data_IF_983606660146
#
_entry.id   IF_983606660146
#
_cell.length_a   1.000
_cell.length_b   1.000
_cell.length_c   1.000
_cell.angle_alpha   90.00
_cell.angle_beta   90.00
_cell.angle_gamma   90.00
#
_symmetry.space_group_name_H-M   'P 1'
#
loop_
_entity.id
_entity.type
_entity.pdbx_description
1 polymer ?
#
# COMPACT_ATOMS: atom_id res chain seq x y z
N UNK A 1 21.40 -12.10 1.25
CA UNK A 1 22.23 -11.35 0.35
C UNK A 1 21.34 -10.98 -0.91
N UNK A 2 21.62 -12.48 -1.48
CA UNK A 2 21.08 -12.29 -2.80
C UNK A 2 19.48 -12.25 -3.04
N UNK A 3 18.79 -12.21 -2.64
CA UNK A 3 17.36 -12.31 -2.63
C UNK A 3 17.25 -10.58 -2.47
N UNK A 4 18.18 -9.76 -1.59
CA UNK A 4 18.06 -8.66 -1.31
C UNK A 4 19.13 -7.83 -2.54
N UNK A 5 19.69 -8.58 -2.99
CA UNK A 5 20.58 -7.95 -4.28
C UNK A 5 19.65 -8.29 -5.78
N UNK A 6 18.44 -8.76 -5.71
CA UNK A 6 17.47 -8.67 -6.80
C UNK A 6 16.50 -7.97 -6.48
N UNK A 7 15.16 -8.05 -5.43
CA UNK A 7 14.47 -7.40 -4.95
C UNK A 7 15.11 -5.55 -4.62
N UNK A 8 15.98 -5.40 -4.11
CA UNK A 8 16.09 -3.45 -3.85
C UNK A 8 16.25 -2.89 -4.87
N UNK A 9 17.22 -3.19 -6.16
CA UNK A 9 17.32 -2.55 -7.04
C UNK A 9 16.41 -2.32 -8.06
N UNK A 10 15.66 -3.89 -8.27
CA UNK A 10 14.13 -4.17 -9.33
C UNK A 10 13.12 -2.96 -8.80
N UNK A 11 12.56 -3.13 -7.39
CA UNK A 11 11.74 -2.26 -6.71
C UNK A 11 12.11 -0.69 -6.94
N UNK A 12 13.18 -0.26 -6.81
CA UNK A 12 13.95 1.11 -6.76
C UNK A 12 13.47 1.08 -8.39
N UNK A 13 13.96 0.49 -9.50
CA UNK A 13 13.50 1.21 -10.79
C UNK A 13 12.41 1.43 -11.13
N UNK A 14 11.37 0.37 -10.65
CA UNK A 14 10.11 0.06 -10.57
C UNK A 14 9.10 1.77 -9.46
N UNK A 15 10.01 2.26 -9.02
CA UNK A 15 9.69 3.07 -8.46
C UNK A 15 10.19 4.61 -9.15
N UNK A 16 11.13 4.41 -9.41
CA UNK A 16 11.69 5.41 -10.58
C UNK A 16 10.87 5.66 -12.33
N UNK A 17 10.55 4.48 -12.73
CA UNK A 17 9.12 4.32 -13.75
C UNK A 17 8.13 4.50 -13.44
N UNK A 18 7.57 4.76 -11.95
CA UNK A 18 6.53 5.13 -11.40
C UNK A 18 6.41 6.82 -11.64
N UNK A 19 7.65 7.13 -10.82
CA UNK A 19 7.95 8.69 -10.77
C UNK A 19 7.93 9.21 -12.08
N UNK A 20 8.72 8.77 -12.99
CA UNK A 20 8.53 9.16 -14.37
C UNK A 20 7.80 9.16 -14.73
N UNK A 21 6.10 8.15 -14.96
CA UNK A 21 5.31 7.91 -15.88
C UNK A 21 4.38 8.78 -15.07
N UNK A 22 4.32 8.99 -13.58
CA UNK A 22 3.19 10.56 -13.18
C UNK A 22 3.91 11.17 -13.22
N UNK A 23 5.14 12.05 -13.67
CA UNK A 23 5.48 12.66 -13.88
C UNK A 23 4.54 13.56 -15.16
N UNK A 24 4.55 12.72 -16.51
CA UNK A 24 3.89 13.24 -17.07
C UNK A 24 2.36 13.24 -17.41
N UNK A 25 2.00 12.42 -16.46
CA UNK A 25 0.51 12.00 -16.22
C UNK A 25 -0.82 12.89 -16.16
N UNK A 26 -1.58 13.13 -16.95
CA UNK A 26 -2.62 13.94 -16.33
C UNK A 26 -1.97 15.41 -17.41
N UNK A 27 -3.02 16.80 -17.17
CA UNK A 27 -3.09 18.17 -17.31
C UNK A 27 -2.25 18.81 -16.16
N UNK A 28 -1.91 19.85 -15.87
CA UNK A 28 -1.53 20.85 -15.47
C UNK A 28 -2.53 21.34 -14.99
N UNK A 29 -2.97 21.32 -13.80
CA UNK A 29 -4.56 21.84 -13.23
C UNK A 29 -4.97 23.12 -14.11
N UNK A 30 -4.33 24.34 -13.97
CA UNK A 30 -4.50 25.28 -14.77
C UNK A 30 -4.81 25.53 -16.04
N UNK A 31 -4.46 23.93 -16.80
CA UNK A 31 -4.78 23.43 -18.56
C UNK A 31 -5.97 22.19 -18.02
N UNK A 32 -6.53 21.99 -17.26
CA UNK A 32 -7.21 20.88 -16.98
C UNK A 32 -8.69 21.51 -17.06
N UNK A 33 -9.22 21.08 -18.26
CA UNK A 33 -10.80 21.73 -18.34
C UNK A 33 -11.78 21.33 -17.33
N UNK A 34 -11.60 19.61 -16.60
CA UNK A 34 -12.65 19.30 -15.88
C UNK A 34 -12.15 20.09 -14.89
N UNK A 35 -10.90 20.80 -13.77
CA UNK A 35 -11.11 20.96 -12.95
C UNK A 35 -11.35 22.55 -13.23
N UNK A 36 -10.76 23.22 -14.14
CA UNK A 36 -11.57 24.64 -14.55
C UNK A 36 -12.67 24.71 -14.56
N UNK A 37 -13.41 23.88 -14.92
CA UNK A 37 -15.00 23.79 -14.32
C UNK A 37 -15.39 23.44 -13.22
N UNK A 38 -14.74 22.84 -12.44
CA UNK A 38 -14.35 22.15 -11.31
C UNK A 38 -14.61 23.87 -10.26
N UNK A 39 -13.59 24.70 -10.52
CA UNK A 39 -13.57 25.68 -9.87
C UNK A 39 -14.13 26.95 -10.67
N UNK A 40 -14.85 26.74 -11.61
CA UNK A 40 -15.43 28.00 -11.60
C UNK A 40 -16.69 28.21 -11.02
N UNK A 41 -17.37 27.21 -9.88
CA UNK A 41 -18.00 27.39 -8.79
C UNK A 41 -17.57 27.77 -7.72
N UNK A 42 -17.74 28.63 -7.07
CA UNK A 42 -17.33 29.64 -6.32
C UNK A 42 -17.26 28.86 -4.96
N UNK A 43 -18.53 27.96 -4.24
CA UNK A 43 -18.03 27.08 -3.27
C UNK A 43 -16.72 25.98 -3.06
N UNK A 44 -16.46 25.36 -4.34
CA UNK A 44 -15.62 24.53 -4.97
C UNK A 44 -14.28 25.09 -4.70
N UNK A 45 -14.16 26.42 -5.01
CA UNK A 45 -12.92 27.12 -5.43
C UNK A 45 -12.67 27.52 -4.18
N UNK A 46 -13.47 27.93 -2.96
CA UNK A 46 -13.30 27.88 -1.93
C UNK A 46 -12.61 26.68 -0.88
N UNK A 47 -13.28 25.50 -1.42
CA UNK A 47 -13.02 24.41 -1.20
C UNK A 47 -11.48 24.20 -1.56
N UNK A 48 -11.37 24.47 -2.62
CA UNK A 48 -10.19 23.95 -2.95
C UNK A 48 -8.68 25.17 -2.36
N UNK A 49 -8.96 26.00 -2.59
CA UNK A 49 -7.95 27.10 -2.31
C UNK A 49 -8.51 27.92 -1.08
N UNK A 50 -9.47 28.62 -0.34
CA UNK A 50 -10.15 28.97 1.01
C UNK A 50 -9.42 28.65 2.10
N UNK A 51 -8.70 27.38 2.26
CA UNK A 51 -8.17 26.75 3.77
C UNK A 51 -6.65 26.99 3.15
N UNK A 52 -5.96 28.20 3.07
CA UNK A 52 -4.29 28.73 2.72
C UNK A 52 -3.59 28.43 3.78
N UNK A 53 -4.04 27.03 4.86
CA UNK A 53 -3.08 27.51 6.19
C UNK A 53 -1.47 26.98 5.74
N UNK A 54 -0.71 28.16 5.31
CA UNK A 54 0.48 28.35 5.01
C UNK A 54 1.10 27.95 5.85
N UNK A 55 2.25 27.03 6.17
CA UNK A 55 3.37 26.75 6.97
C UNK A 55 4.51 27.57 6.78
N UNK A 56 4.77 27.94 5.50
CA UNK A 56 5.87 28.90 5.44
C UNK A 56 5.65 29.79 6.92
N UNK A 57 7.12 30.20 6.43
CA UNK A 57 7.05 31.42 8.17
C UNK A 57 6.16 31.28 9.48
N UNK A 58 5.50 29.81 9.47
CA UNK A 58 5.31 29.71 11.18
C UNK A 58 5.99 29.12 11.80
N UNK A 59 6.37 29.35 12.66
CA UNK A 59 6.85 28.69 13.82
C UNK A 59 6.05 27.82 14.42
N UNK A 60 5.97 26.43 14.22
CA UNK A 60 5.40 25.33 14.52
C UNK A 60 5.60 25.05 16.22
N UNK A 61 4.44 24.63 17.09
CA UNK A 61 4.32 24.19 18.81
C UNK A 61 5.23 23.44 18.63
N UNK A 62 5.57 23.47 20.01
CA UNK A 62 6.84 22.45 20.71
C UNK A 62 6.20 20.65 20.61
N UNK A 63 4.62 21.22 20.99
CA UNK A 63 3.95 19.88 20.99
C UNK A 63 3.68 18.95 19.86
N UNK A 64 4.01 19.60 18.21
CA UNK A 64 4.28 18.92 17.17
C UNK A 64 5.32 18.45 16.78
N UNK A 65 5.93 18.88 17.40
CA UNK A 65 7.32 17.99 17.46
C UNK A 65 7.46 17.16 18.24
N UNK A 66 7.23 17.29 19.18
CA UNK A 66 6.79 15.59 20.62
C UNK A 66 6.04 14.27 19.66
N UNK A 67 5.35 14.93 19.25
CA UNK A 67 3.90 14.29 18.70
C UNK A 67 4.80 13.41 17.35
N UNK A 68 5.92 14.05 16.59
CA UNK A 68 6.18 13.38 15.53
C UNK A 68 7.23 12.63 16.06
N UNK A 69 8.31 13.11 17.02
CA UNK A 69 9.49 12.40 17.57
C UNK A 69 8.94 11.16 18.62
N UNK A 70 7.55 11.23 18.84
CA UNK A 70 6.54 9.44 19.67
C UNK A 70 6.60 8.73 18.37
N UNK A 71 5.66 9.23 17.31
CA UNK A 71 5.23 8.65 15.96
C UNK A 71 6.59 8.24 15.30
N UNK A 72 7.76 8.45 15.14
CA UNK A 72 9.38 8.14 14.61
C UNK A 72 9.71 7.54 15.46
N UNK A 73 9.93 7.48 16.38
CA UNK A 73 10.24 5.93 17.86
C UNK A 73 9.20 4.83 18.04
N UNK A 74 7.93 4.89 17.79
CA UNK A 74 7.04 4.17 17.44
C UNK A 74 7.40 3.35 16.23
N UNK A 75 7.66 4.15 15.55
CA UNK A 75 8.01 3.13 14.06
C UNK A 75 9.27 2.25 14.15
N UNK A 76 10.26 3.32 14.77
CA UNK A 76 11.41 2.62 14.99
C UNK A 76 11.41 0.82 15.64
N UNK A 77 10.82 1.21 16.79
CA UNK A 77 10.18 0.10 17.39
C UNK A 77 9.17 -1.00 17.03
N UNK A 78 8.57 -0.71 16.10
CA UNK A 78 7.89 -1.60 15.18
C UNK A 78 8.61 -2.08 14.10
N UNK A 79 9.19 -1.10 13.69
CA UNK A 79 10.50 -1.98 12.59
C UNK A 79 11.48 -2.42 13.22
N UNK A 80 11.85 -2.90 14.74
CA UNK A 80 12.74 -3.72 14.89
C UNK A 80 12.30 -5.05 15.65
N UNK A 81 10.79 -4.71 16.02
CA UNK A 81 10.10 -6.02 16.26
C UNK A 81 9.38 -6.79 14.72
N UNK A 82 9.57 -6.35 13.81
CA UNK A 82 9.98 -6.67 12.02
C UNK A 82 10.78 -7.62 12.42
N UNK A 83 11.92 -6.78 12.30
CA UNK A 83 13.08 -7.05 11.36
C UNK A 83 13.44 -8.33 12.14
N UNK A 84 12.79 -8.56 14.00
CA UNK A 84 13.54 -9.94 14.74
C UNK A 84 12.13 -10.64 15.11
N UNK A 85 11.96 -11.39 14.98
CA UNK A 85 10.75 -12.37 15.58
C UNK A 85 10.87 -12.38 17.08
N UNK A 86 11.96 -12.58 17.37
CA UNK A 86 12.14 -13.20 18.96
C UNK A 86 12.02 -11.86 20.05
N UNK A 87 12.27 -10.59 19.53
CA UNK A 87 11.78 -9.53 20.14
C UNK A 87 10.01 -9.12 20.61
N UNK A 88 9.27 -9.73 19.70
CA UNK A 88 7.91 -9.64 19.48
C UNK A 88 7.20 -10.14 20.48
N UNK A 89 6.23 -9.74 21.45
CA UNK A 89 5.62 -10.43 22.72
C UNK A 89 4.92 -11.52 21.87
N UNK A 90 5.16 -13.21 23.08
CA UNK A 90 4.85 -13.84 22.33
C UNK A 90 3.92 -14.75 23.75
N UNK A 91 2.74 -15.67 22.98
CA UNK A 91 1.51 -15.96 24.20
C UNK A 91 2.09 -17.23 23.60
N UNK A 92 1.61 -18.37 24.60
CA UNK A 92 2.01 -19.70 24.49
C UNK A 92 3.24 -20.25 23.82
N UNK A 93 3.99 -19.65 23.77
CA UNK A 93 5.35 -19.46 22.81
C UNK A 93 5.07 -19.20 21.40
N UNK A 94 4.71 -18.53 20.98
CA UNK A 94 4.53 -18.26 19.92
C UNK A 94 4.25 -16.87 19.62
N UNK A 95 4.90 -16.24 18.94
CA UNK A 95 5.09 -14.61 18.64
C UNK A 95 3.70 -14.10 18.11
N UNK A 96 3.72 -12.90 18.55
CA UNK A 96 2.26 -12.37 17.92
C UNK A 96 2.55 -12.23 16.35
N UNK A 97 1.77 -11.78 15.43
CA UNK A 97 1.67 -11.29 14.01
C UNK A 97 1.86 -10.13 14.54
N UNK A 98 2.88 -9.67 12.81
CA UNK A 98 2.83 -8.34 12.69
C UNK A 98 1.52 -7.13 12.62
N UNK A 99 0.76 -7.92 12.54
CA UNK A 99 -0.73 -7.04 12.21
C UNK A 99 -1.20 -6.35 13.44
N UNK A 100 -1.25 -7.59 14.57
CA UNK A 100 -1.36 -7.32 16.21
C UNK A 100 -0.17 -6.51 16.82
N UNK A 101 1.05 -7.10 16.28
CA UNK A 101 2.24 -6.01 16.71
C UNK A 101 2.08 -4.54 16.45
N UNK A 102 1.98 -4.34 15.10
CA UNK A 102 1.56 -2.88 14.81
C UNK A 102 0.36 -1.85 15.32
N UNK A 103 -1.00 -3.08 15.77
CA UNK A 103 -2.05 -2.53 15.88
C UNK A 103 -2.08 -1.79 17.41
N UNK A 104 -1.30 -2.88 18.30
CA UNK A 104 -1.16 -2.24 19.82
C UNK A 104 -0.48 -1.50 19.68
N UNK A 105 1.22 -1.33 19.13
CA UNK A 105 2.03 -0.17 19.26
C UNK A 105 1.20 1.25 18.71
N UNK A 106 0.59 0.94 17.14
CA UNK A 106 -0.33 2.40 17.02
C UNK A 106 -1.12 2.97 17.83
N UNK A 107 -1.82 2.08 18.59
CA UNK A 107 -3.17 2.34 19.60
C UNK A 107 -2.17 3.17 20.80
N UNK A 108 -0.89 2.41 21.61
CA UNK A 108 -0.67 3.06 22.35
C UNK A 108 0.18 4.91 21.53
N UNK A 109 1.06 4.55 20.34
CA UNK A 109 1.66 5.63 20.14
C UNK A 109 0.38 6.60 20.17
N UNK A 110 -0.93 6.09 19.57
CA UNK A 110 -2.06 7.54 19.97
C UNK A 110 -2.09 7.91 21.28
N UNK A 111 -2.20 7.13 22.12
CA UNK A 111 -2.49 7.28 23.55
C UNK A 111 -1.80 8.34 23.72
N UNK A 112 -0.01 8.19 24.36
CA UNK A 112 0.84 9.28 24.07
C UNK A 112 1.16 9.87 23.52
N UNK A 113 0.45 10.49 22.10
CA UNK A 113 0.61 11.21 21.91
C UNK A 113 -0.82 12.56 23.02
N UNK A 114 -1.73 11.92 22.53
CA UNK A 114 -2.46 12.49 23.42
C UNK A 114 -2.54 13.24 24.49
N UNK A 115 -2.10 12.18 25.79
CA UNK A 115 -1.56 12.52 26.76
C UNK A 115 -0.49 13.21 26.90
N UNK A 116 0.51 13.18 26.11
CA UNK A 116 1.90 13.89 26.59
C UNK A 116 1.86 15.46 25.56
N UNK A 117 0.92 15.53 24.94
CA UNK A 117 0.99 17.08 23.84
C UNK A 117 -0.62 17.52 24.63
N UNK A 118 -1.26 16.83 25.49
CA UNK A 118 -2.19 17.72 26.15
C UNK A 118 -3.25 17.82 24.85
N UNK A 119 -3.63 17.24 23.45
CA UNK A 119 -3.96 17.42 22.62
C UNK A 119 -5.91 17.07 23.48
N UNK A 120 -6.98 17.82 22.99
CA UNK A 120 -8.26 17.91 23.11
C UNK A 120 -8.73 16.80 22.21
N UNK A 121 -9.11 15.83 22.66
CA UNK A 121 -9.78 14.80 22.01
C UNK A 121 -10.66 15.01 21.48
N UNK A 122 -12.08 16.06 21.70
CA UNK A 122 -12.94 16.44 21.08
C UNK A 122 -12.41 17.21 19.53
N UNK A 123 -11.33 17.30 19.44
CA UNK A 123 -10.77 18.24 18.20
C UNK A 123 -11.04 17.20 16.88
N UNK A 124 -10.35 15.80 17.64
CA UNK A 124 -9.57 14.79 16.69
C UNK A 124 -11.07 14.54 15.43
N UNK A 125 -12.33 13.92 16.24
CA UNK A 125 -13.34 13.85 15.33
C UNK A 125 -13.70 14.84 14.68
N UNK A 126 -13.57 16.09 15.09
CA UNK A 126 -13.92 17.46 14.08
C UNK A 126 -12.96 17.63 12.97
N UNK A 127 -11.73 17.51 13.11
CA UNK A 127 -11.11 17.66 12.28
C UNK A 127 -11.05 16.75 10.54
N UNK A 128 -10.89 17.26 9.56
CA UNK A 128 -11.51 17.24 8.06
C UNK A 128 -10.34 15.90 7.98
N UNK A 129 -8.95 15.20 8.31
CA UNK A 129 -8.62 14.47 8.08
C UNK A 129 -8.70 12.94 8.95
N UNK A 130 -9.44 13.14 10.37
CA UNK A 130 -10.42 11.92 10.65
C UNK A 130 -11.42 11.72 10.36
N UNK A 131 -12.40 12.80 9.61
CA UNK A 131 -13.84 12.46 9.21
C UNK A 131 -12.97 11.92 7.83
N UNK A 132 -12.66 12.07 6.67
CA UNK A 132 -11.81 11.94 5.87
C UNK A 132 -11.73 10.27 5.81
N UNK A 133 -10.87 10.06 7.19
CA UNK A 133 -10.48 8.69 7.47
C UNK A 133 -11.55 7.18 7.73
N UNK A 134 -12.27 8.39 8.88
CA UNK A 134 -13.62 7.43 8.82
C UNK A 134 -14.39 6.98 8.00
N UNK A 135 -14.71 8.10 6.68
CA UNK A 135 -15.39 7.26 5.50
C UNK A 135 -14.37 6.29 5.04
N UNK A 136 -13.32 6.58 4.47
CA UNK A 136 -12.75 5.82 4.53
C UNK A 136 -12.20 4.51 4.48
N UNK A 137 -12.44 4.12 6.10
CA UNK A 137 -12.56 2.85 6.59
C UNK A 137 -13.97 2.34 6.44
N UNK A 138 -15.10 3.16 6.18
CA UNK A 138 -16.26 2.39 6.12
C UNK A 138 -16.24 1.75 4.95
N UNK A 139 -15.79 2.24 3.51
CA UNK A 139 -15.82 2.24 2.19
C UNK A 139 -14.88 0.96 1.41
N UNK A 140 -13.54 1.34 2.65
CA UNK A 140 -12.75 -0.01 2.89
C UNK A 140 -13.16 -1.24 2.79
N UNK A 141 -14.00 -1.47 4.72
CA UNK A 141 -14.53 -2.50 5.07
C UNK A 141 -15.83 -3.20 4.18
N UNK A 142 -16.30 -2.36 3.24
CA UNK A 142 -17.61 -2.93 2.31
C UNK A 142 -16.71 -3.81 0.99
N UNK A 143 -16.25 -3.26 0.33
CA UNK A 143 -14.99 -3.45 -0.87
C UNK A 143 -14.08 -4.50 -0.25
N UNK A 144 -13.62 -4.36 1.01
CA UNK A 144 -12.55 -5.57 1.49
C UNK A 144 -13.57 -6.86 1.40
N UNK A 145 -14.17 -6.69 2.48
CA UNK A 145 -15.69 -7.90 2.81
C UNK A 145 -16.36 -8.49 1.62
N UNK A 146 -16.43 -8.13 0.71
CA UNK A 146 -17.02 -8.30 -0.63
C UNK A 146 -16.14 -9.05 -1.71
N UNK A 147 -14.68 -8.42 -1.87
CA UNK A 147 -13.74 -9.13 -2.44
C UNK A 147 -13.44 -10.70 -1.39
N UNK A 148 -12.69 -10.45 -0.33
CA UNK A 148 -12.54 -11.66 0.05
C UNK A 148 -13.20 -12.83 0.16
N UNK A 149 -14.82 -12.23 0.74
CA UNK A 149 -15.77 -13.34 0.75
C UNK A 149 -15.74 -14.43 -0.78
N UNK A 150 -16.08 -13.56 -1.99
CA UNK A 150 -16.17 -13.90 -3.43
C UNK A 150 -14.77 -14.52 -3.86
N UNK A 151 -13.40 -14.66 -3.65
CA UNK A 151 -12.52 -15.12 -3.89
C UNK A 151 -11.39 -15.66 -2.47
N UNK A 152 -12.34 -15.85 -1.36
CA UNK A 152 -11.66 -16.62 -0.22
C UNK A 152 -12.79 -18.21 -1.17
N UNK A 153 -14.23 -17.67 -1.03
CA UNK A 153 -14.68 -18.91 -1.65
C UNK A 153 -13.83 -19.96 -2.99
N UNK A 154 -13.49 -19.18 -4.02
CA UNK A 154 -12.26 -19.57 -5.10
C UNK A 154 -11.11 -19.87 -4.61
N UNK A 155 -10.45 -19.61 -3.85
CA UNK A 155 -8.92 -19.46 -3.81
C UNK A 155 -8.40 -20.50 -4.21
N UNK A 156 -9.14 -21.99 -3.73
CA UNK A 156 -8.42 -23.50 -4.12
C UNK A 156 -8.48 -23.54 -5.39
N UNK A 157 -9.65 -23.30 -6.05
CA UNK A 157 -9.84 -23.32 -7.51
C UNK A 157 -9.13 -22.34 -8.30
N UNK A 158 -8.71 -21.26 -7.73
CA UNK A 158 -7.66 -20.26 -8.55
C UNK A 158 -6.13 -21.02 -8.32
N UNK A 159 -5.66 -21.30 -6.86
CA UNK A 159 -4.38 -22.23 -7.05
C UNK A 159 -4.33 -23.68 -7.68
N UNK A 160 -5.40 -24.16 -8.14
CA UNK A 160 -5.26 -25.38 -8.68
C UNK A 160 -4.90 -25.28 -10.05
N UNK A 161 -6.06 -24.12 -10.60
CA UNK A 161 -5.91 -23.71 -12.43
C UNK A 161 -4.27 -22.82 -12.42
N UNK A 162 -3.88 -22.34 -10.97
CA UNK A 162 -2.67 -21.45 -11.54
C UNK A 162 -1.30 -22.21 -11.11
N UNK A 163 -1.50 -23.35 -10.62
CA UNK A 163 0.12 -24.29 -10.33
C UNK A 163 -0.30 -24.76 -11.61
N UNK A 164 -1.03 -25.39 -12.11
CA UNK A 164 -0.96 -25.77 -13.49
C UNK A 164 -0.13 -24.93 -14.27
N UNK A 165 -0.50 -23.85 -14.62
CA UNK A 165 0.26 -22.63 -15.34
C UNK A 165 1.49 -22.59 -15.03
N UNK A 166 1.80 -22.57 -13.85
CA UNK A 166 3.16 -22.25 -13.39
C UNK A 166 4.02 -22.83 -13.78
N UNK A 167 3.91 -24.44 -14.04
CA UNK A 167 4.61 -25.56 -14.21
C UNK A 167 5.19 -25.53 -15.89
N UNK A 168 3.77 -24.95 -16.46
CA UNK A 168 4.45 -24.50 -18.36
C UNK A 168 4.88 -23.50 -18.56
N UNK A 169 4.66 -22.38 -17.99
CA UNK A 169 5.29 -20.70 -17.63
C UNK A 169 5.14 -20.67 -16.25
N UNK A 170 6.81 -20.61 -16.01
CA UNK A 170 7.32 -19.81 -14.76
C UNK A 170 6.56 -18.28 -14.99
N UNK A 171 6.91 -17.83 -15.77
CA UNK A 171 6.48 -16.20 -15.78
C UNK A 171 5.31 -15.89 -15.04
N UNK A 172 4.25 -16.90 -15.01
CA UNK A 172 2.71 -16.96 -14.60
C UNK A 172 2.32 -16.92 -12.82
N UNK A 173 4.40 -17.66 -12.39
CA UNK A 173 4.02 -17.60 -10.76
C UNK A 173 3.70 -16.06 -10.40
N UNK A 174 4.82 -15.01 -11.11
CA UNK A 174 4.04 -13.17 -11.03
C UNK A 174 2.76 -12.80 -11.26
N UNK A 175 1.62 -13.20 -11.92
CA UNK A 175 0.36 -13.52 -11.96
C UNK A 175 -0.29 -14.07 -10.78
N UNK A 176 0.15 -14.95 -10.51
CA UNK A 176 -0.58 -15.83 -9.20
C UNK A 176 -0.39 -15.21 -7.88
N UNK A 177 1.23 -14.71 -7.67
CA UNK A 177 1.23 -13.91 -6.62
C UNK A 177 0.52 -12.64 -6.40
N UNK A 178 0.18 -11.92 -7.66
CA UNK A 178 -0.39 -10.57 -7.69
C UNK A 178 -1.81 -10.74 -7.16
N UNK A 179 -2.28 -11.81 -7.81
CA UNK A 179 -3.95 -12.05 -7.34
C UNK A 179 -4.28 -12.32 -6.36
N UNK A 180 -3.13 -13.39 -5.18
CA UNK A 180 -3.34 -14.38 -4.41
C UNK A 180 -2.78 -12.78 -3.45
N UNK A 181 -1.76 -12.15 -3.61
CA UNK A 181 -1.61 -11.08 -3.01
C UNK A 181 -2.31 -9.95 -2.53
N UNK A 182 -3.50 -9.74 -3.39
CA UNK A 182 -4.52 -8.28 -3.50
C UNK A 182 -5.76 -9.01 -2.63
N UNK A 183 -6.10 -10.63 -2.73
CA UNK A 183 -7.16 -11.04 -1.95
C UNK A 183 -6.77 -11.24 -0.99
N UNK A 184 -5.34 -11.98 -0.55
CA UNK A 184 -4.88 -11.98 1.35
C UNK A 184 -4.92 -10.47 1.77
N UNK A 185 -4.92 -9.72 0.83
CA UNK A 185 -4.52 -7.85 1.37
C UNK A 185 -3.57 -7.70 2.25
N UNK A 186 -2.44 -8.59 1.75
CA UNK A 186 -1.02 -8.91 2.61
C UNK A 186 -0.14 -9.29 1.95
N UNK A 187 1.16 -8.92 1.91
CA UNK A 187 2.50 -9.24 0.77
C UNK A 187 3.12 -10.58 1.45
N UNK A 188 3.07 -10.11 3.17
CA UNK A 188 3.71 -11.04 4.02
C UNK A 188 3.22 -12.43 3.76
N UNK A 189 1.85 -12.55 4.00
CA UNK A 189 0.95 -13.24 4.47
C UNK A 189 0.87 -14.50 2.73
N UNK A 190 0.64 -13.60 1.73
CA UNK A 190 0.75 -14.12 0.10
C UNK A 190 1.91 -14.85 -0.28
N UNK A 191 2.97 -14.32 0.15
CA UNK A 191 4.27 -14.74 -0.22
C UNK A 191 4.48 -16.02 0.99
N UNK A 192 3.96 -16.22 2.31
CA UNK A 192 4.30 -17.30 3.12
C UNK A 192 3.04 -18.64 2.32
N UNK A 193 2.12 -18.14 1.81
CA UNK A 193 1.10 -18.86 1.64
C UNK A 193 1.49 -19.90 -0.47
N UNK A 194 2.55 -18.90 -0.84
CA UNK A 194 2.13 -19.01 -2.42
C UNK A 194 4.04 -19.85 -1.89
N UNK A 195 4.53 -19.31 -1.99
CA UNK A 195 6.18 -19.68 -2.25
C UNK A 195 6.61 -21.45 -1.49
N UNK A 196 5.70 -21.51 -0.90
CA UNK A 196 6.05 -23.37 -0.49
C UNK A 196 5.26 -23.96 -1.57
N UNK A 197 3.99 -23.24 -1.71
CA UNK A 197 3.58 -24.33 -2.84
C UNK A 197 3.85 -24.06 -4.04
N UNK A 198 4.52 -22.68 -4.72
CA UNK A 198 5.58 -22.65 -5.66
C UNK A 198 7.02 -23.68 -5.64
N UNK A 199 7.38 -23.75 -4.69
CA UNK A 199 8.42 -24.18 -4.59
C UNK A 199 8.46 -26.16 -4.39
N UNK A 200 7.07 -26.48 -3.44
CA UNK A 200 6.74 -27.94 -3.91
C UNK A 200 6.79 -28.67 -5.76
N UNK A 201 5.81 -27.39 -6.17
CA UNK A 201 5.62 -27.99 -7.80
C UNK A 201 6.68 -28.23 -9.12
N UNK A 202 8.07 -27.05 -7.85
CA UNK A 202 9.08 -27.31 -8.87
C UNK A 202 9.45 -25.77 -9.32
N UNK A 203 9.18 -24.67 -9.37
CA UNK A 203 9.25 -23.45 -9.55
C UNK A 203 10.80 -23.30 -9.45
N UNK A 204 11.66 -22.72 -10.02
CA UNK A 204 13.13 -22.17 -9.87
C UNK A 204 13.22 -21.18 -9.10
N UNK A 205 13.57 -20.91 -7.44
CA UNK A 205 13.28 -20.29 -6.96
C UNK A 205 13.71 -19.07 -7.16
N UNK A 206 14.71 -18.52 -8.32
CA UNK A 206 14.96 -17.24 -9.23
C UNK A 206 14.02 -17.14 -9.33
N UNK A 207 12.86 -17.75 -10.16
CA UNK A 207 11.78 -16.86 -10.78
C UNK A 207 10.53 -16.28 -9.57
N UNK A 208 10.87 -16.96 -8.43
CA UNK A 208 10.29 -16.55 -6.84
C UNK A 208 10.74 -15.03 -6.79
N UNK A 209 12.18 -15.46 -6.44
CA UNK A 209 12.38 -14.17 -6.15
C UNK A 209 12.77 -12.98 -6.67
N UNK A 210 12.42 -13.34 -8.08
CA UNK A 210 13.14 -12.36 -9.37
C UNK A 210 11.38 -11.40 -9.12
N UNK A 211 10.61 -12.55 -9.16
CA UNK A 211 9.13 -12.07 -9.18
C UNK A 211 8.23 -11.45 -8.23
N UNK A 212 8.73 -11.43 -6.78
CA UNK A 212 8.55 -11.02 -5.57
C UNK A 212 7.91 -9.54 -5.41
N UNK A 213 8.42 -8.51 -6.71
CA UNK A 213 7.69 -7.36 -6.31
C UNK A 213 5.66 -7.60 -6.87
N UNK A 214 5.73 -8.56 -7.35
CA UNK A 214 4.11 -9.17 -7.63
C UNK A 214 3.45 -9.36 -6.34
N UNK A 215 4.07 -9.34 -4.87
CA UNK A 215 3.34 -9.28 -3.87
C UNK A 215 2.86 -8.14 -3.14
N UNK A 216 2.60 -6.83 -4.62
CA UNK A 216 1.77 -5.60 -4.20
C UNK A 216 0.97 -5.46 -5.30
N UNK A 217 0.22 -6.85 -4.90
CA UNK A 217 -1.75 -6.32 -5.16
C UNK A 217 -1.99 -5.42 -5.02
N UNK A 218 -2.16 -4.89 -4.11
CA UNK A 218 -2.78 -4.27 -3.24
C UNK A 218 -3.74 -3.22 -4.32
N UNK A 219 -3.35 -2.45 -5.05
CA UNK A 219 -4.16 -1.10 -5.63
C UNK A 219 -5.02 -2.26 -7.18
N UNK A 220 -4.96 -3.28 -7.03
CA UNK A 220 -6.01 -3.74 -8.40
C UNK A 220 -7.54 -3.33 -7.85
N UNK A 221 -7.68 -3.20 -6.23
CA UNK A 221 -8.74 -2.91 -5.93
C UNK A 221 -8.55 -1.70 -4.86
N UNK A 222 -9.32 -0.70 -4.85
CA UNK A 222 -8.25 0.58 -4.14
C UNK A 222 -9.22 0.38 -2.27
N UNK A 223 -9.05 -0.33 -2.35
CA UNK A 223 -9.42 -1.66 -0.66
C UNK A 223 -8.15 -1.46 0.32
N UNK A 224 -7.35 0.04 0.18
CA UNK A 224 -6.03 0.16 0.89
C UNK A 224 -6.42 1.55 1.74
N UNK A 225 -6.21 1.60 2.78
CA UNK A 225 -6.69 2.89 3.47
C UNK A 225 -5.90 3.99 2.97
N UNK A 226 -4.81 3.59 2.48
CA UNK A 226 -4.27 4.90 1.48
C UNK A 226 -5.00 5.37 0.32
N UNK A 227 -5.00 4.29 0.11
CA UNK A 227 -5.99 4.86 -1.57
C UNK A 227 -7.04 5.64 -1.90
N UNK A 228 -7.68 5.28 -0.45
CA UNK A 228 -8.89 6.20 -0.12
C UNK A 228 -8.84 7.22 0.62
N UNK A 229 -7.62 7.49 1.12
CA UNK A 229 -7.15 8.47 1.95
C UNK A 229 -6.95 9.64 0.71
N UNK A 230 -6.08 8.93 -0.03
CA UNK A 230 -5.70 10.09 -1.55
C UNK A 230 -6.46 10.19 -1.87
N UNK A 231 -7.75 9.60 -2.34
CA UNK A 231 -8.82 10.20 -2.82
C UNK A 231 -9.55 11.21 -2.25
N UNK A 232 -9.76 11.13 -0.99
CA UNK A 232 -10.20 12.18 -0.08
C UNK A 232 -9.40 13.40 0.07
N UNK A 233 -7.94 12.93 -0.22
CA UNK A 233 -7.37 14.25 0.38
C UNK A 233 -7.17 15.38 -0.92
N UNK A 234 -7.46 14.80 -1.84
CA UNK A 234 -7.03 15.44 -3.23
C UNK A 234 -8.38 16.39 -3.20
N UNK A 235 -8.71 17.30 -2.54
CA UNK A 235 -9.23 18.50 -3.51
C UNK A 235 -9.37 19.04 -4.48
N UNK A 236 -8.55 18.51 -5.49
CA UNK A 236 -8.84 18.74 -6.92
C UNK A 236 -9.90 17.73 -7.77
N UNK A 237 -10.15 16.63 -7.07
CA UNK A 237 -11.03 15.63 -7.75
C UNK A 237 -10.45 15.16 -8.63
N UNK A 238 -8.88 14.96 -9.10
CA UNK A 238 -8.13 14.44 -10.46
C UNK A 238 -8.46 12.94 -9.82
N UNK A 239 -8.12 12.77 -8.41
CA UNK A 239 -7.73 11.78 -8.26
C UNK A 239 -9.25 10.41 -7.33
N UNK A 240 -9.44 9.90 -8.60
CA UNK A 240 -10.98 9.47 -8.10
C UNK A 240 -11.28 7.95 -8.32
N UNK A 241 -12.04 6.72 -7.69
CA UNK A 241 -13.01 6.16 -8.70
C UNK A 241 -14.09 6.35 -9.71
N UNK A 242 -13.52 5.65 -10.92
CA UNK A 242 -14.77 5.90 -11.67
C UNK A 242 -16.01 4.96 -11.73
N UNK A 243 -16.34 4.43 -12.99
CA UNK A 243 -17.70 3.94 -13.04
C UNK A 243 -17.52 2.09 -12.54
N UNK A 244 -16.69 2.02 -12.38
CA UNK A 244 -16.35 0.35 -11.45
C UNK A 244 -15.37 1.05 -10.97
N UNK A 245 -15.26 -0.58 -9.81
CA UNK A 245 -13.83 -0.61 -8.42
C UNK A 245 -12.77 -0.31 -8.96
N UNK A 246 -12.08 -1.36 -10.00
CA UNK A 246 -11.33 -1.56 -11.13
C UNK A 246 -10.82 -0.30 -11.73
N UNK A 247 -11.76 0.99 -12.15
CA UNK A 247 -11.33 2.01 -12.88
C UNK A 247 -11.17 3.35 -11.65
N UNK A 248 -9.91 3.36 -11.56
CA UNK A 248 -9.43 3.89 -10.93
C UNK A 248 -8.21 4.69 -10.73
N UNK A 249 -8.07 5.74 -10.26
CA UNK A 249 -6.45 6.38 -10.13
C UNK A 249 -4.97 5.84 -10.24
N UNK A 250 -5.06 4.75 -9.17
CA UNK A 250 -4.02 4.00 -8.93
C UNK A 250 -3.69 2.54 -9.89
N UNK A 251 -4.86 2.43 -10.34
CA UNK A 251 -4.43 1.00 -11.86
C UNK A 251 -2.88 1.12 -12.65
N UNK A 252 -3.07 2.18 -13.07
CA UNK A 252 -2.13 2.52 -14.34
C UNK A 252 -0.57 2.69 -13.01
N UNK A 253 -0.33 3.28 -12.33
CA UNK A 253 0.43 3.05 -11.78
C UNK A 253 1.23 2.50 -10.75
N UNK A 254 0.11 1.35 -10.43
CA UNK A 254 0.29 0.58 -9.75
C UNK A 254 1.14 -0.74 -10.60
N UNK A 255 0.44 -0.66 -12.08
CA UNK A 255 0.71 -1.85 -13.48
C UNK A 255 2.20 -1.81 -13.31
N UNK A 256 2.49 -0.08 -13.77
CA UNK A 256 3.68 0.23 -14.15
C UNK A 256 4.80 -0.70 -13.08
N UNK A 257 4.82 0.06 -11.76
CA UNK A 257 5.53 -0.23 -10.79
C UNK A 257 5.82 -1.95 -10.90
N UNK A 258 4.85 -2.33 -10.82
CA UNK A 258 5.15 -3.93 -10.65
C UNK A 258 5.60 -4.52 -11.42
N UNK A 259 5.16 -4.25 -12.91
CA UNK A 259 5.14 -5.19 -14.10
C UNK A 259 7.24 -4.66 -14.41
N UNK A 260 7.59 -3.04 -14.28
CA UNK A 260 9.05 -3.05 -14.48
C UNK A 260 9.66 -3.63 -13.47
N UNK A 261 9.28 -3.46 -12.14
CA UNK A 261 10.10 -4.17 -11.22
C UNK A 261 9.93 -5.94 -11.11
N UNK A 262 9.50 -6.41 -11.29
CA UNK A 262 9.04 -7.86 -12.25
C UNK A 262 10.27 -8.02 -13.07
N UNK A 263 9.79 -7.18 -14.29
CA UNK A 263 10.56 -7.19 -15.42
C UNK A 263 12.40 -7.04 -15.00
N UNK A 264 12.99 -6.32 -14.25
CA UNK A 264 13.90 -6.05 -13.83
C UNK A 264 14.53 -7.22 -12.77
N UNK A 265 13.41 -7.54 -12.26
CA UNK A 265 13.57 -8.66 -11.49
C UNK A 265 14.55 -9.47 -12.06
N UNK A 266 13.90 -9.82 -13.42
CA UNK A 266 14.71 -11.33 -14.32
C UNK A 266 15.41 -11.02 -14.63
N UNK A 267 15.85 -9.86 -15.22
CA UNK A 267 16.76 -9.17 -15.49
C UNK A 267 17.84 -9.32 -14.94
N UNK A 268 17.83 -9.09 -13.93
CA UNK A 268 19.36 -9.27 -12.63
C UNK A 268 19.43 -10.57 -12.05
N UNK A 269 18.06 -11.18 -12.44
CA UNK A 269 18.57 -13.16 -11.84
C UNK A 269 19.52 -13.42 -13.15
N UNK A 270 18.99 -13.27 -14.05
CA UNK A 270 19.86 -13.36 -15.32
C UNK A 270 21.00 -13.05 -15.27
N UNK A 271 21.26 -12.14 -15.29
CA UNK A 271 22.43 -11.22 -15.23
C UNK A 271 23.40 -12.22 -14.37
N UNK A 272 23.03 -11.91 -13.32
CA UNK A 272 23.46 -13.07 -12.07
C UNK A 272 23.60 -14.40 -12.04
N UNK A 273 23.58 -15.37 -12.86
CA UNK A 273 23.61 -16.33 -13.37
C UNK A 273 22.48 -17.24 -12.90
N UNK A 274 21.21 -16.74 -12.36
CA UNK A 274 20.16 -17.55 -10.98
C UNK A 274 19.17 -17.95 -12.18
N UNK A 275 19.05 -17.62 -13.37
CA UNK A 275 17.79 -17.60 -14.60
C UNK A 275 18.61 -17.94 -15.79
#
# INVERSE_FOLDING_TARGET
>A
LDLLAITIPSTLIGILAIGIFSWFRGKDLDKDEEFQKFISVPENREYVYGDTATLLDKKLPKSNWLAMWIFLGAIAVVALLGADSDLRPSFGGKPLSMVLVIQMFMLLTGALIIILTKTNPASISKNEVFRSGMIAIVAVYGIAWMAETMFGAHMSEIQGVLGEMVKEYPWAYAIVLLLVSKFVNSQAAALAAIVPVALAIGVDPAYIVASAPACYGYYILPTYPSDLAAIQFDRSGTTHIGRFVINHSFILPGLIGVSVSCVFGWIFAAMYGFL
#
